data_IF_561414357162
#
_entry.id   IF_561414357162
#
_cell.length_a   1.000
_cell.length_b   1.000
_cell.length_c   1.000
_cell.angle_alpha   90.00
_cell.angle_beta   90.00
_cell.angle_gamma   90.00
#
_symmetry.space_group_name_H-M   'P 1'
#
loop_
_entity.id
_entity.type
_entity.pdbx_description
1 polymer ?
#
# COMPACT_ATOMS: atom_id res chain seq x y z
N UNK A 1 19.94 37.17 -24.59
CA UNK A 1 20.27 37.25 -23.64
C UNK A 1 19.08 36.67 -22.53
N UNK A 2 17.87 37.15 -22.88
CA UNK A 2 16.49 36.95 -22.55
C UNK A 2 15.72 35.04 -22.96
N UNK A 3 16.41 34.50 -23.95
CA UNK A 3 16.18 33.47 -24.88
C UNK A 3 16.81 32.27 -24.21
N UNK A 4 18.34 32.40 -23.73
CA UNK A 4 18.71 31.42 -23.13
C UNK A 4 18.18 31.30 -21.76
N UNK A 5 17.92 32.65 -21.00
CA UNK A 5 16.81 32.41 -19.34
C UNK A 5 16.06 31.19 -19.71
N UNK A 6 15.18 31.68 -20.58
CA UNK A 6 14.42 30.48 -20.75
C UNK A 6 14.22 29.37 -20.72
N UNK A 7 15.41 29.41 -21.77
CA UNK A 7 15.73 27.76 -22.44
C UNK A 7 16.57 27.04 -21.01
N UNK A 8 17.39 27.56 -20.22
CA UNK A 8 17.63 27.17 -19.19
C UNK A 8 16.83 27.14 -18.21
N UNK A 9 15.77 27.99 -17.57
CA UNK A 9 14.44 27.58 -16.95
C UNK A 9 13.42 26.62 -17.42
N UNK A 10 13.24 26.46 -18.43
CA UNK A 10 12.47 25.44 -19.62
C UNK A 10 13.47 24.10 -19.28
N UNK A 11 14.70 23.94 -19.46
CA UNK A 11 15.94 22.35 -19.10
C UNK A 11 15.42 22.16 -17.60
N UNK A 12 15.82 23.33 -16.56
CA UNK A 12 15.85 22.69 -15.40
C UNK A 12 13.99 22.41 -14.68
N UNK A 13 13.03 23.00 -15.45
CA UNK A 13 11.77 22.41 -15.10
C UNK A 13 11.65 20.63 -15.98
N UNK A 14 12.14 20.65 -16.86
CA UNK A 14 12.36 19.40 -17.21
C UNK A 14 13.25 18.44 -16.53
N UNK A 15 14.90 18.56 -16.42
CA UNK A 15 15.39 17.57 -15.39
C UNK A 15 15.06 17.29 -13.95
N UNK A 16 14.00 18.10 -13.42
CA UNK A 16 13.39 18.31 -11.81
C UNK A 16 12.26 17.66 -12.12
N UNK A 17 11.65 17.55 -13.28
CA UNK A 17 10.49 16.83 -13.26
C UNK A 17 9.95 16.29 -12.44
N UNK A 18 10.59 15.17 -12.03
CA UNK A 18 10.51 14.53 -10.26
C UNK A 18 10.00 14.82 -9.42
N UNK A 19 11.18 16.05 -9.33
CA UNK A 19 11.00 16.54 -7.71
C UNK A 19 9.43 17.46 -7.88
N UNK A 20 8.98 18.22 -9.25
CA UNK A 20 8.01 18.92 -9.09
C UNK A 20 6.57 17.78 -9.01
N UNK A 21 6.73 16.68 -9.49
CA UNK A 21 5.30 15.86 -9.43
C UNK A 21 5.31 15.81 -8.12
N UNK A 22 6.01 15.24 -6.74
CA UNK A 22 5.69 14.89 -5.48
C UNK A 22 5.48 16.04 -4.83
N UNK A 23 5.42 17.66 -5.22
CA UNK A 23 4.78 18.46 -4.62
C UNK A 23 3.48 18.60 -5.11
N UNK A 24 3.26 18.07 -6.47
CA UNK A 24 1.95 18.33 -7.12
C UNK A 24 0.56 17.16 -6.70
N UNK A 25 1.16 15.91 -6.28
CA UNK A 25 0.51 15.11 -6.33
C UNK A 25 0.79 14.28 -4.97
N UNK A 26 0.34 14.68 -3.59
CA UNK A 26 0.70 13.43 -3.02
C UNK A 26 0.36 11.81 -3.40
N UNK A 27 1.20 11.30 -2.91
CA UNK A 27 1.51 9.97 -3.27
C UNK A 27 -0.02 9.41 -2.58
N UNK A 28 -0.98 8.68 -3.85
CA UNK A 28 -2.47 8.12 -3.05
C UNK A 28 -1.67 7.04 -1.95
N UNK A 29 -2.88 6.94 -1.07
CA UNK A 29 -3.06 5.98 0.27
C UNK A 29 -2.53 4.99 -0.34
N UNK A 30 -1.60 4.09 0.45
CA UNK A 30 -0.52 3.39 -0.33
C UNK A 30 -1.31 2.04 -0.92
N UNK A 31 -1.95 1.48 -1.32
CA UNK A 31 -3.03 0.65 -1.65
C UNK A 31 -1.97 -0.20 -2.81
N UNK A 32 -2.45 -1.67 -2.37
CA UNK A 32 -1.19 -2.62 -2.52
C UNK A 32 -1.40 -2.11 -4.18
N UNK A 33 -0.26 -2.30 -5.44
CA UNK A 33 0.06 -3.00 -6.65
C UNK A 33 -0.50 -4.01 -6.62
N UNK A 34 -0.38 -4.37 -8.04
CA UNK A 34 -1.22 -5.40 -8.42
C UNK A 34 -0.48 -6.47 -8.35
N UNK A 35 0.59 -6.66 -7.72
CA UNK A 35 1.45 -7.71 -7.26
C UNK A 35 1.91 -8.19 -5.72
N UNK A 36 1.47 -7.28 -4.89
CA UNK A 36 1.91 -7.06 -3.83
C UNK A 36 0.23 -7.95 -3.01
N UNK A 37 1.05 -8.10 -1.74
CA UNK A 37 0.54 -8.93 -0.87
C UNK A 37 0.48 -7.23 0.55
N UNK A 38 -0.86 -7.09 0.85
CA UNK A 38 -0.68 -6.13 2.42
C UNK A 38 -1.84 -6.73 3.23
N UNK A 39 -1.23 -6.48 4.81
CA UNK A 39 -1.90 -7.29 5.74
C UNK A 39 -2.44 -5.80 7.11
N UNK A 40 -3.61 -5.17 6.51
CA UNK A 40 -4.36 -4.56 7.32
C UNK A 40 -4.03 -4.96 9.30
N UNK A 41 -3.59 -4.66 10.13
CA UNK A 41 -3.63 -4.89 11.12
C UNK A 41 -3.25 -4.25 12.53
N UNK A 42 -3.78 -4.91 13.21
CA UNK A 42 -3.54 -4.36 14.72
C UNK A 42 -2.33 -5.33 16.08
N UNK A 43 -1.59 -4.69 16.92
CA UNK A 43 -0.84 -5.27 17.30
C UNK A 43 -1.33 -6.52 18.77
N UNK A 44 -2.94 -5.96 19.18
CA UNK A 44 -3.51 -6.82 19.95
C UNK A 44 -3.94 -8.17 19.44
N UNK A 45 -4.39 -8.28 17.99
CA UNK A 45 -5.71 -8.85 17.30
C UNK A 45 -4.79 -10.43 17.00
N UNK A 46 -5.47 -11.51 17.43
CA UNK A 46 -5.11 -13.04 17.34
C UNK A 46 -5.11 -13.25 16.34
N UNK A 47 -6.10 -12.97 15.32
CA UNK A 47 -6.30 -13.59 13.99
C UNK A 47 -5.75 -12.83 13.04
N UNK A 48 -5.10 -11.29 13.12
CA UNK A 48 -4.17 -11.27 12.40
C UNK A 48 -2.87 -11.61 12.50
N UNK A 49 -2.11 -12.39 13.91
CA UNK A 49 -1.39 -13.09 13.94
C UNK A 49 -1.15 -14.56 12.77
N UNK A 50 -2.81 -14.84 13.25
CA UNK A 50 -2.97 -16.24 12.70
C UNK A 50 -2.82 -16.11 11.11
N UNK A 51 -3.46 -14.66 10.47
CA UNK A 51 -3.06 -14.44 9.37
C UNK A 51 -1.43 -14.02 8.98
N UNK A 52 -0.75 -13.59 9.69
CA UNK A 52 0.78 -13.25 9.22
C UNK A 52 1.53 -14.81 9.30
N UNK A 53 0.90 -15.68 10.53
CA UNK A 53 1.40 -17.16 10.26
C UNK A 53 1.28 -17.98 8.96
N UNK A 54 0.15 -17.83 8.89
CA UNK A 54 -0.12 -18.82 7.74
C UNK A 54 0.43 -18.29 6.37
N UNK A 55 0.68 -17.11 6.09
CA UNK A 55 1.18 -16.25 4.93
C UNK A 55 2.77 -16.49 5.08
N UNK A 56 3.57 -16.58 6.07
CA UNK A 56 4.73 -17.23 6.42
C UNK A 56 4.75 -18.61 6.02
N UNK A 57 3.87 -19.45 6.41
CA UNK A 57 4.03 -20.76 6.51
C UNK A 57 3.59 -21.57 4.64
N UNK A 58 2.97 -20.31 3.81
CA UNK A 58 2.93 -20.53 2.97
C UNK A 58 3.80 -20.03 1.72
N UNK A 59 4.81 -19.35 2.05
CA UNK A 59 6.12 -18.19 1.56
C UNK A 59 5.03 -17.24 0.94
N UNK A 60 3.94 -16.91 0.99
CA UNK A 60 3.18 -15.92 0.50
C UNK A 60 4.07 -14.69 1.01
N UNK A 61 5.04 -13.40 0.02
CA UNK A 61 5.40 -12.22 0.36
C UNK A 61 4.22 -11.67 0.69
N UNK A 62 4.46 -10.71 2.12
CA UNK A 62 3.40 -9.76 2.37
C UNK A 62 4.26 -8.25 3.29
N UNK A 63 3.25 -7.29 3.10
CA UNK A 63 3.97 -6.39 3.97
C UNK A 63 2.65 -6.17 5.12
N UNK A 64 3.00 -5.99 6.48
CA UNK A 64 1.83 -5.37 7.61
C UNK A 64 2.11 -4.42 7.86
N UNK A 65 1.12 -3.24 7.89
CA UNK A 65 0.75 -2.06 8.22
C UNK A 65 -0.72 -2.40 9.53
N UNK A 66 -0.05 -1.57 10.56
CA UNK A 66 -0.90 -1.44 11.37
C UNK A 66 -1.25 -0.42 11.35
N UNK A 67 -2.97 -0.52 11.43
CA UNK A 67 -3.51 0.78 11.37
C UNK A 67 -4.36 1.61 12.53
N UNK A 68 -3.23 1.46 13.67
CA UNK A 68 -3.58 2.21 15.01
C UNK A 68 -1.84 3.38 15.20
N UNK A 69 -0.98 2.75 13.92
CA UNK A 69 0.46 3.41 14.20
C UNK A 69 0.70 3.90 12.83
N UNK A 70 -0.33 3.93 11.82
CA UNK A 70 -0.16 4.14 10.59
C UNK A 70 -1.16 5.19 9.69
N UNK A 71 -0.96 6.53 10.09
CA UNK A 71 -2.27 7.32 9.19
C UNK A 71 -2.21 6.77 7.85
N UNK A 72 -1.75 6.65 6.87
CA UNK A 72 -2.02 5.91 5.79
C UNK A 72 -1.84 5.00 5.63
N UNK A 73 -1.52 4.02 6.50
CA UNK A 73 -2.67 2.42 6.51
C UNK A 73 -3.79 2.71 6.89
N UNK A 74 -4.60 3.73 7.85
CA UNK A 74 -5.79 3.38 8.41
C UNK A 74 -6.32 4.32 7.18
N UNK A 75 -6.03 5.16 6.57
CA UNK A 75 -6.43 5.15 5.18
C UNK A 75 -6.70 4.97 4.21
N UNK A 76 -5.59 3.77 4.23
CA UNK A 76 -5.73 2.72 3.03
C UNK A 76 -6.96 1.76 3.43
N UNK A 77 -6.87 1.63 4.71
CA UNK A 77 -7.58 0.45 4.96
C UNK A 77 -9.19 1.07 4.99
N UNK A 78 -9.51 2.44 5.38
CA UNK A 78 -10.73 2.69 5.06
C UNK A 78 -11.24 2.40 3.96
N UNK A 79 -10.57 3.16 2.57
CA UNK A 79 -10.84 3.07 1.32
C UNK A 79 -10.90 2.08 1.01
N UNK A 80 -10.48 0.93 1.52
CA UNK A 80 -11.21 -0.39 1.29
C UNK A 80 -11.97 -0.67 1.49
N UNK A 81 -12.77 -0.19 2.26
CA UNK A 81 -13.46 -0.45 2.95
C UNK A 81 -13.64 -1.19 4.43
N UNK A 82 -12.67 -1.18 4.76
CA UNK A 82 -12.62 -2.03 6.37
C UNK A 82 -13.20 -1.48 7.71
N UNK A 83 -13.72 -2.76 8.04
CA UNK A 83 -14.88 -3.08 9.22
C UNK A 83 -14.12 -3.46 10.62
N UNK A 84 -13.32 -4.16 10.50
CA UNK A 84 -12.47 -5.12 11.44
C UNK A 84 -10.97 -5.69 10.72
N UNK A 85 -10.02 -6.07 11.34
CA UNK A 85 -8.84 -6.75 11.34
C UNK A 85 -9.18 -8.35 11.18
N UNK A 86 -8.42 -8.83 10.54
CA UNK A 86 -7.03 -8.20 9.68
C UNK A 86 -8.24 -7.98 8.75
N UNK A 87 -7.27 -7.38 7.95
CA UNK A 87 -8.38 -6.95 6.02
C UNK A 87 -6.81 -7.26 5.29
N UNK A 88 -7.15 -7.83 4.22
CA UNK A 88 -5.90 -8.24 3.42
C UNK A 88 -6.17 -7.59 2.04
N UNK A 89 -5.22 -7.11 1.25
CA UNK A 89 -5.54 -6.73 -0.12
C UNK A 89 -4.34 -7.24 -1.05
N UNK A 90 -4.46 -8.22 -1.55
CA UNK A 90 -3.87 -10.06 -1.97
C UNK A 90 -3.85 -9.48 -3.68
N UNK A 91 -2.91 -8.81 -4.40
CA UNK A 91 -2.83 -8.47 -5.75
C UNK A 91 -4.06 -7.93 -6.43
N UNK A 92 -4.45 -7.13 -5.29
CA UNK A 92 -6.32 -6.27 -5.64
C UNK A 92 -7.26 -6.89 -5.56
N UNK A 93 -6.95 -8.04 -4.35
CA UNK A 93 -7.80 -8.89 -4.24
C UNK A 93 -8.30 -8.56 -2.92
N UNK A 94 -9.23 -7.69 -2.46
CA UNK A 94 -10.38 -7.19 -0.94
C UNK A 94 -10.51 -8.75 0.23
N UNK A 95 -9.75 -9.15 1.17
CA UNK A 95 -10.15 -9.72 2.60
C UNK A 95 -10.36 -9.96 3.10
N UNK A 96 -11.44 -9.81 4.04
CA UNK A 96 -12.17 -9.19 5.22
C UNK A 96 -11.81 -10.36 6.22
N UNK A 97 -11.38 -10.78 7.35
CA UNK A 97 -11.14 -10.88 8.09
C UNK A 97 -10.20 -12.22 8.35
N UNK A 98 -10.01 -13.38 9.12
CA UNK A 98 -8.57 -14.68 8.77
C UNK A 98 -9.21 -15.64 7.86
N UNK A 99 -9.32 -15.64 6.78
CA UNK A 99 -9.93 -16.87 5.69
C UNK A 99 -8.64 -17.48 4.67
N UNK A 100 -7.92 -18.15 5.86
CA UNK A 100 -6.56 -18.83 4.84
C UNK A 100 -6.97 -19.65 3.45
N UNK A 101 -8.11 -20.11 2.80
CA UNK A 101 -8.57 -20.49 1.58
C UNK A 101 -8.88 -19.24 0.82
N UNK A 102 -9.06 -18.32 1.08
CA UNK A 102 -9.28 -17.31 0.03
C UNK A 102 -7.91 -16.16 -0.38
N UNK A 103 -7.13 -16.64 0.84
CA UNK A 103 -5.74 -15.74 0.79
C UNK A 103 -5.14 -16.61 -0.42
N UNK A 104 -5.03 -17.74 -0.01
CA UNK A 104 -3.70 -18.61 -0.67
C UNK A 104 -4.70 -18.90 -1.94
N UNK A 105 -6.33 -18.52 -2.62
CA UNK A 105 -6.74 -18.62 -3.50
C UNK A 105 -6.28 -17.06 -4.62
N UNK A 106 -5.87 -16.26 -4.14
CA UNK A 106 -5.68 -14.73 -4.33
C UNK A 106 -4.16 -14.98 -4.57
N UNK A 107 -3.30 -15.43 -3.60
CA UNK A 107 -1.63 -15.29 -3.86
C UNK A 107 -1.36 -16.44 -4.87
N UNK A 108 -2.03 -17.02 -5.92
CA UNK A 108 -1.64 -17.43 -6.99
C UNK A 108 -1.51 -17.18 -7.55
#
# INVERSE_FOLDING_TARGET
>A
MKKIIVLIAALAIYQQWDRIKAFVAPEPPVVASSGEVILYSTAWCGYCTKARNFMNEKGIAFREEDIEKSASARQAYEALGGRGVPLLNVKGTVISGYNPQAIAKAAR
#
